data_IF_155900782807
#
_entry.id   IF_155900782807
#
_cell.length_a   1.000
_cell.length_b   1.000
_cell.length_c   1.000
_cell.angle_alpha   90.00
_cell.angle_beta   90.00
_cell.angle_gamma   90.00
#
_symmetry.space_group_name_H-M   'P 1'
#
loop_
_entity.id
_entity.type
_entity.pdbx_description
1 polymer ?
#
# COMPACT_ATOMS: atom_id res chain seq x y z
N UNK A 1 20.74 20.65 -5.86
CA UNK A 1 20.02 20.63 -6.76
C UNK A 1 18.71 20.20 -6.42
N UNK A 2 17.83 20.25 -7.58
CA UNK A 2 16.59 19.47 -7.70
C UNK A 2 16.67 17.40 -7.45
N UNK A 3 17.80 17.21 -8.60
CA UNK A 3 17.68 15.71 -7.90
C UNK A 3 18.04 15.25 -7.01
N UNK A 4 19.08 16.14 -5.81
CA UNK A 4 19.48 15.90 -4.98
C UNK A 4 18.14 15.82 -3.91
N UNK A 5 17.04 16.85 -3.52
CA UNK A 5 16.00 16.93 -3.14
C UNK A 5 14.98 15.89 -3.21
N UNK A 6 15.05 15.59 -4.94
CA UNK A 6 14.22 14.20 -4.31
C UNK A 6 14.77 13.55 -4.60
N UNK A 7 16.38 12.80 -4.34
CA UNK A 7 16.75 11.72 -3.16
C UNK A 7 16.57 11.75 -2.17
N UNK A 8 16.92 12.56 -1.54
CA UNK A 8 16.21 12.98 0.19
C UNK A 8 14.81 12.80 0.39
N UNK A 9 13.83 12.74 -0.52
CA UNK A 9 12.50 12.92 -0.20
C UNK A 9 12.30 11.30 -0.40
N UNK A 10 13.12 10.66 -1.58
CA UNK A 10 12.86 9.05 -1.78
C UNK A 10 13.25 8.62 -0.37
N UNK A 11 14.83 8.98 0.49
CA UNK A 11 15.04 8.34 1.49
C UNK A 11 13.91 8.00 2.15
N UNK A 12 13.49 9.27 2.71
CA UNK A 12 12.59 9.52 3.86
C UNK A 12 11.23 8.74 3.76
N UNK A 13 10.59 8.64 2.62
CA UNK A 13 9.58 8.10 1.77
C UNK A 13 9.92 6.83 1.80
N UNK A 14 10.85 6.05 1.33
CA UNK A 14 11.35 4.76 2.24
C UNK A 14 11.25 4.18 3.22
N UNK A 15 11.46 5.38 3.86
CA UNK A 15 12.13 5.15 5.62
C UNK A 15 10.63 5.19 6.77
N UNK A 16 9.81 5.60 6.28
CA UNK A 16 8.12 5.93 6.16
C UNK A 16 7.81 7.52 6.67
N UNK A 17 9.10 8.30 6.76
CA UNK A 17 8.85 9.76 7.10
C UNK A 17 8.12 10.45 6.06
N UNK A 18 6.51 10.41 5.67
CA UNK A 18 6.28 10.70 4.91
C UNK A 18 5.74 12.30 4.75
N UNK A 19 5.64 12.77 5.76
CA UNK A 19 5.50 14.31 6.52
C UNK A 19 6.95 14.91 5.45
N UNK A 20 8.05 14.52 6.14
CA UNK A 20 9.31 14.99 5.93
C UNK A 20 9.79 14.59 4.09
N UNK A 21 9.52 13.27 3.82
CA UNK A 21 9.58 13.30 2.50
C UNK A 21 8.59 14.14 1.27
N UNK A 22 7.49 14.43 1.68
CA UNK A 22 6.72 15.62 0.72
C UNK A 22 7.16 17.26 1.13
N UNK A 23 8.14 17.56 2.03
CA UNK A 23 8.54 18.83 2.52
C UNK A 23 10.01 18.43 1.52
N UNK A 24 10.95 17.29 1.60
CA UNK A 24 11.80 17.31 -0.03
C UNK A 24 11.38 17.40 -1.01
N UNK A 25 10.44 16.57 -1.68
CA UNK A 25 9.73 16.54 -2.60
C UNK A 25 8.89 18.31 -3.22
N UNK A 26 8.75 18.94 -2.14
CA UNK A 26 8.30 20.43 -2.31
C UNK A 26 9.92 21.22 -2.59
N UNK A 27 10.89 21.23 -2.32
CA UNK A 27 11.68 21.65 -2.18
C UNK A 27 12.50 21.47 -4.03
N UNK A 28 11.94 19.98 -3.64
CA UNK A 28 12.44 19.39 -5.38
C UNK A 28 11.52 20.13 -6.17
N UNK A 29 10.68 20.08 -6.26
CA UNK A 29 9.32 21.06 -7.36
C UNK A 29 9.57 22.25 -7.12
N UNK A 30 10.32 23.22 -6.26
CA UNK A 30 10.33 24.72 -6.65
C UNK A 30 11.96 24.89 -7.59
N UNK A 31 12.74 23.67 -7.69
CA UNK A 31 13.83 23.62 -8.20
C UNK A 31 13.24 23.24 -10.05
N UNK A 32 12.13 22.34 -10.00
CA UNK A 32 11.99 21.33 -11.01
C UNK A 32 10.60 21.50 -11.48
N UNK A 33 10.12 22.25 -11.16
CA UNK A 33 8.25 22.47 -12.39
C UNK A 33 7.52 21.97 -12.84
N UNK A 34 8.52 21.41 -13.67
CA UNK A 34 7.57 20.75 -15.18
C UNK A 34 7.52 19.19 -14.85
N UNK A 35 8.17 18.96 -13.66
CA UNK A 35 8.68 17.55 -13.56
C UNK A 35 7.35 16.70 -12.75
N UNK A 36 6.94 16.00 -13.33
CA UNK A 36 5.29 15.13 -13.32
C UNK A 36 6.00 14.06 -12.16
N UNK A 37 7.22 13.84 -12.38
CA UNK A 37 7.31 12.44 -11.28
C UNK A 37 7.97 13.37 -9.66
N UNK A 38 8.48 14.26 -9.69
CA UNK A 38 7.76 15.00 -8.37
C UNK A 38 6.90 15.16 -8.27
N UNK A 39 5.46 15.73 -8.31
CA UNK A 39 4.04 15.35 -8.15
C UNK A 39 3.66 14.47 -8.19
N UNK A 40 4.02 13.26 -8.80
CA UNK A 40 3.76 11.96 -8.15
C UNK A 40 4.13 11.38 -6.72
N UNK A 41 5.05 11.85 -6.27
CA UNK A 41 6.33 11.27 -5.62
C UNK A 41 5.89 11.97 -4.68
N UNK A 42 5.19 13.55 -4.29
CA UNK A 42 4.67 14.15 -2.96
C UNK A 42 3.08 13.69 -2.72
N UNK A 43 2.47 13.26 -4.24
CA UNK A 43 0.97 12.86 -4.33
C UNK A 43 1.10 11.51 -3.17
N UNK A 44 1.82 10.51 -3.74
CA UNK A 44 2.12 9.80 -3.22
C UNK A 44 2.41 9.65 -1.35
N UNK A 45 3.18 10.68 -1.01
CA UNK A 45 3.48 11.02 0.23
C UNK A 45 2.43 11.56 0.98
N UNK A 46 1.72 12.24 0.29
CA UNK A 46 0.45 13.17 0.82
C UNK A 46 -0.68 11.91 1.11
N UNK A 47 -0.66 11.07 0.54
CA UNK A 47 -1.83 9.88 0.43
C UNK A 47 -1.77 9.02 1.72
N UNK A 48 -0.21 8.90 1.48
CA UNK A 48 0.18 7.75 3.21
C UNK A 48 0.07 8.52 4.13
N UNK A 49 -0.07 10.26 4.17
CA UNK A 49 -0.85 10.97 5.47
C UNK A 49 -2.13 11.02 5.83
N UNK A 50 -2.98 10.34 4.69
CA UNK A 50 -4.14 10.99 4.98
C UNK A 50 -4.93 12.11 4.13
N UNK A 51 -3.56 13.03 3.64
CA UNK A 51 -4.17 14.75 3.12
C UNK A 51 -4.13 14.14 1.67
N UNK A 52 -5.55 13.65 1.37
CA UNK A 52 -5.55 13.49 0.15
C UNK A 52 -6.62 14.71 -0.75
N UNK A 53 -7.00 15.51 -0.35
CA UNK A 53 -7.11 16.84 -1.18
C UNK A 53 -5.57 17.33 -1.49
N UNK A 54 -4.75 17.48 -0.92
CA UNK A 54 -3.59 17.69 -1.56
C UNK A 54 -2.74 17.11 -2.80
N UNK A 55 -3.28 15.50 -1.89
CA UNK A 55 -2.69 14.32 -2.78
C UNK A 55 -3.19 14.40 -4.15
N UNK A 56 -4.44 14.90 -4.74
CA UNK A 56 -5.41 14.84 -5.45
C UNK A 56 -4.95 15.99 -6.21
N UNK A 57 -4.84 17.57 -6.15
CA UNK A 57 -3.94 18.53 -6.77
C UNK A 57 -2.71 17.60 -7.01
N UNK A 58 -1.50 17.16 -6.68
CA UNK A 58 -0.49 17.07 -7.01
C UNK A 58 -0.84 15.57 -7.81
N UNK A 59 -1.77 14.97 -7.93
CA UNK A 59 -2.03 13.39 -9.07
C UNK A 59 -2.19 14.81 -10.31
N UNK A 60 -3.18 15.41 -10.51
CA UNK A 60 -4.10 16.11 -11.43
C UNK A 60 -2.99 16.96 -12.00
N UNK A 61 -1.67 17.57 -11.04
CA UNK A 61 -0.99 17.95 -11.84
C UNK A 61 0.19 17.44 -12.66
N UNK A 62 0.13 15.94 -11.82
CA UNK A 62 1.23 14.98 -12.65
C UNK A 62 0.42 14.71 -14.24
N UNK A 63 -1.13 14.48 -14.21
CA UNK A 63 -1.64 14.06 -15.21
C UNK A 63 -1.95 15.26 -16.13
N UNK A 64 -1.39 16.44 -16.48
CA UNK A 64 -1.87 17.27 -16.65
C UNK A 64 -0.53 17.92 -17.28
N UNK A 65 0.96 17.45 -16.79
CA UNK A 65 2.33 17.47 -17.35
C UNK A 65 2.93 16.16 -17.86
N UNK A 66 1.90 15.51 -17.75
CA UNK A 66 2.23 14.10 -18.65
C UNK A 66 0.90 13.07 -18.73
N UNK A 67 0.05 13.59 -19.45
CA UNK A 67 -1.21 12.84 -19.97
C UNK A 67 -1.12 11.31 -20.77
N UNK A 68 0.24 10.89 -20.72
CA UNK A 68 0.45 9.48 -21.62
C UNK A 68 1.31 8.84 -19.82
N UNK A 69 1.59 9.16 -19.06
CA UNK A 69 1.83 8.38 -18.18
C UNK A 69 1.08 7.66 -17.24
N UNK A 70 0.91 6.13 -17.34
CA UNK A 70 -0.14 5.56 -16.96
C UNK A 70 0.21 5.59 -15.71
N UNK A 71 1.66 5.85 -14.62
CA UNK A 71 1.35 6.10 -13.32
C UNK A 71 0.45 7.11 -12.69
N UNK A 72 0.37 8.21 -13.15
CA UNK A 72 0.06 9.96 -12.86
C UNK A 72 -1.12 9.14 -12.63
N UNK A 73 -1.99 8.41 -13.69
CA UNK A 73 -3.66 8.11 -13.47
C UNK A 73 -4.01 6.83 -11.93
N UNK A 74 -2.36 6.26 -11.68
CA UNK A 74 -2.65 5.57 -10.52
C UNK A 74 -2.81 6.49 -9.05
N UNK A 75 -1.96 7.50 -9.42
CA UNK A 75 -1.94 8.17 -7.98
C UNK A 75 -3.53 9.06 -8.14
N UNK A 76 -3.65 9.52 -9.37
CA UNK A 76 -5.32 10.11 -9.45
C UNK A 76 -6.84 9.35 -8.72
N UNK A 77 -6.19 8.25 -9.53
CA UNK A 77 -7.12 7.06 -8.57
C UNK A 77 -7.10 6.75 -7.32
N UNK A 78 -6.21 6.87 -6.60
CA UNK A 78 -5.84 6.66 -5.33
C UNK A 78 -6.39 7.83 -4.36
N UNK A 79 -5.87 9.07 -5.05
CA UNK A 79 -6.48 10.12 -4.09
C UNK A 79 -7.83 10.29 -4.35
N UNK A 80 -8.44 9.75 -5.41
CA UNK A 80 -10.41 10.35 -5.51
C UNK A 80 -10.62 8.91 -4.13
N UNK A 81 -10.04 7.50 -4.29
CA UNK A 81 -10.34 6.82 -3.43
C UNK A 81 -10.41 7.11 -2.07
N UNK A 82 -9.19 7.99 -1.78
CA UNK A 82 -8.99 8.51 -0.53
C UNK A 82 -9.95 9.40 0.50
N UNK A 83 -10.60 10.32 -0.60
CA UNK A 83 -11.42 11.17 -0.59
C UNK A 83 -13.04 10.39 -0.31
N UNK A 84 -12.89 9.09 -0.99
CA UNK A 84 -14.40 8.38 -1.24
C UNK A 84 -15.27 8.62 -2.56
N UNK A 85 -14.54 9.06 -3.48
CA UNK A 85 -14.97 9.51 -4.51
C UNK A 85 -14.73 8.58 -5.75
N UNK A 86 -15.63 7.20 -4.95
CA UNK A 86 -14.99 5.93 -5.70
C UNK A 86 -15.39 6.21 -7.59
N UNK A 87 -16.34 6.95 -7.81
CA UNK A 87 -16.23 7.02 -9.48
C UNK A 87 -15.74 7.35 -10.12
N UNK A 88 -14.81 8.75 -9.82
CA UNK A 88 -13.69 9.50 -10.08
C UNK A 88 -12.74 8.65 -9.78
N UNK A 89 -12.62 7.32 -9.36
CA UNK A 89 -11.46 6.91 -9.17
C UNK A 89 -11.06 5.91 -9.69
N UNK A 90 -12.22 4.92 -10.03
CA UNK A 90 -12.83 4.00 -11.36
C UNK A 90 -12.59 4.64 -12.56
N UNK A 91 -12.75 5.63 -13.32
CA UNK A 91 -12.52 6.68 -14.27
C UNK A 91 -11.06 6.82 -14.22
N UNK A 92 -10.54 7.84 -13.45
CA UNK A 92 -9.14 7.57 -13.48
C UNK A 92 -7.91 6.35 -13.60
N UNK A 93 -8.81 5.38 -12.99
CA UNK A 93 -7.71 4.02 -12.93
C UNK A 93 -8.00 3.36 -14.60
N UNK A 94 -9.29 3.38 -15.30
CA UNK A 94 -9.72 3.03 -16.65
C UNK A 94 -9.06 4.13 -17.44
N UNK A 95 -8.63 5.33 -17.29
CA UNK A 95 -7.82 5.94 -18.53
C UNK A 95 -6.46 5.27 -18.13
N UNK A 96 -5.69 5.64 -16.86
CA UNK A 96 -4.44 4.74 -16.82
C UNK A 96 -4.21 3.44 -17.36
N UNK A 97 -5.37 2.32 -17.72
CA UNK A 97 -5.17 1.22 -18.22
C UNK A 97 -5.59 1.39 -19.70
N UNK A 98 -6.09 1.95 -20.48
CA UNK A 98 -6.06 2.60 -21.22
C UNK A 98 -4.60 3.03 -22.32
N UNK A 99 -3.91 3.00 -21.50
CA UNK A 99 -2.31 3.56 -21.52
C UNK A 99 -1.36 2.24 -21.14
N UNK A 100 -1.77 2.20 -20.30
CA UNK A 100 -1.04 0.18 -19.76
C UNK A 100 -2.16 -0.82 -19.18
N UNK A 101 -2.45 -1.62 -20.18
CA UNK A 101 -3.30 -2.38 -20.27
C UNK A 101 -3.21 -3.42 -19.24
N UNK A 102 -1.93 -3.76 -19.21
CA UNK A 102 -0.92 -4.93 -18.67
C UNK A 102 -0.91 -4.76 -17.14
N UNK A 103 -0.85 -3.15 -16.55
CA UNK A 103 -0.64 -2.80 -15.31
C UNK A 103 -1.28 -3.19 -13.90
N UNK A 104 -0.81 -4.21 -13.54
CA UNK A 104 -1.70 -4.81 -12.08
C UNK A 104 -2.08 -4.06 -11.30
N UNK A 105 -1.16 -2.99 -10.94
CA UNK A 105 -1.70 -1.67 -10.10
C UNK A 105 -2.70 -1.19 -10.52
N UNK A 106 -2.98 -0.69 -11.48
CA UNK A 106 -4.00 0.11 -11.83
C UNK A 106 -5.30 -0.97 -12.03
N UNK A 107 -5.04 -2.20 -12.53
CA UNK A 107 -6.02 -3.34 -12.22
C UNK A 107 -6.87 -3.53 -11.04
N UNK A 108 -5.76 -3.45 -9.90
CA UNK A 108 -6.09 -3.70 -8.18
C UNK A 108 -6.81 -2.80 -8.10
N UNK A 109 -6.19 -0.89 -8.28
CA UNK A 109 -7.08 -0.37 -8.00
C UNK A 109 -8.62 0.51 -8.55
N UNK A 110 -8.48 -0.19 -9.53
CA UNK A 110 -10.09 -0.21 -10.20
C UNK A 110 -10.94 -1.50 -9.60
N UNK A 111 -10.18 -2.43 -9.23
CA UNK A 111 -11.15 -3.18 -8.65
C UNK A 111 -11.39 -2.85 -6.97
N UNK A 112 -10.54 -2.26 -6.40
CA UNK A 112 -10.85 -1.61 -5.35
C UNK A 112 -12.32 -0.27 -5.74
N UNK A 113 -11.44 0.29 -6.32
CA UNK A 113 -12.73 1.66 -6.33
C UNK A 113 -14.29 1.40 -7.02
N UNK A 114 -14.02 -0.39 -7.75
CA UNK A 114 -15.75 -0.64 -8.17
C UNK A 114 -15.84 -1.50 -6.79
N UNK A 115 -15.36 -2.02 -6.50
CA UNK A 115 -15.62 -2.51 -5.01
C UNK A 115 -16.52 -1.68 -3.79
N UNK A 116 -15.17 -0.12 -4.00
CA UNK A 116 -15.70 0.94 -3.40
C UNK A 116 -17.53 1.72 -3.54
N UNK A 117 -17.32 1.92 -5.04
CA UNK A 117 -18.87 2.09 -5.75
C UNK A 117 -19.65 1.36 -5.67
N UNK A 118 -19.98 -0.21 -5.81
CA UNK A 118 -20.53 -1.32 -5.33
C UNK A 118 -20.84 -1.59 -3.67
N UNK A 119 -20.46 -0.94 -3.04
CA UNK A 119 -21.03 -1.21 -1.72
C UNK A 119 -22.11 -0.22 -1.02
N UNK A 120 -22.93 -0.53 -0.51
CA UNK A 120 -24.33 0.68 -0.09
C UNK A 120 -23.12 2.00 0.29
N UNK A 121 -23.40 3.10 0.53
CA UNK A 121 -22.74 4.20 0.60
C UNK A 121 -22.39 4.41 2.02
N UNK A 122 -21.02 3.66 2.34
CA UNK A 122 -20.46 4.10 3.49
C UNK A 122 -20.59 5.57 3.86
N UNK A 123 -21.95 6.08 4.39
CA UNK A 123 -21.91 7.54 4.79
C UNK A 123 -20.75 7.90 5.02
N UNK A 124 -20.01 8.67 3.78
CA UNK A 124 -19.18 9.14 3.82
C UNK A 124 -19.08 10.28 5.22
N UNK A 125 -18.47 10.76 6.68
CA UNK A 125 -18.63 11.57 7.73
C UNK A 125 -19.33 13.31 6.70
N UNK A 126 -19.98 13.19 6.11
CA UNK A 126 -20.55 14.81 5.63
C UNK A 126 -21.65 15.34 6.65
N UNK A 127 -21.23 16.28 7.02
CA UNK A 127 -21.60 17.11 8.14
C UNK A 127 -21.77 17.04 9.36
N UNK A 128 -21.82 18.11 10.12
CA UNK A 128 -21.87 17.80 11.63
C UNK A 128 -23.33 17.22 11.94
N UNK A 129 -24.32 16.84 10.83
CA UNK A 129 -25.38 16.46 11.67
C UNK A 129 -25.29 14.62 11.72
N UNK A 130 -24.58 14.00 10.96
CA UNK A 130 -24.56 12.76 11.42
C UNK A 130 -23.20 12.10 12.10
N UNK A 131 -22.48 13.49 12.84
CA UNK A 131 -21.60 12.87 13.99
C UNK A 131 -22.13 13.24 14.83
N UNK A 132 -23.34 14.33 15.32
CA UNK A 132 -24.57 14.72 16.25
C UNK A 132 -25.17 13.47 16.71
N UNK A 133 -25.89 13.31 15.27
CA UNK A 133 -26.89 11.93 15.26
C UNK A 133 -26.17 10.88 15.98
N UNK A 134 -25.20 10.46 16.05
CA UNK A 134 -24.49 9.39 16.28
C UNK A 134 -24.14 9.82 17.90
N UNK A 135 -24.11 10.81 18.63
CA UNK A 135 -23.86 11.04 19.63
C UNK A 135 -25.24 10.92 20.78
N UNK A 136 -25.90 11.09 19.96
CA UNK A 136 -27.46 10.92 21.00
C UNK A 136 -27.63 9.03 20.53
N UNK A 137 -27.35 8.49 19.92
CA UNK A 137 -27.43 6.79 19.77
C UNK A 137 -26.77 6.18 20.60
N UNK A 138 -25.27 6.95 21.29
CA UNK A 138 -24.35 6.36 22.21
C UNK A 138 -24.52 5.84 23.90
N UNK A 139 -24.03 4.88 24.25
CA UNK A 139 -24.53 4.34 25.81
C UNK A 139 -23.89 5.58 26.84
N UNK A 140 -22.92 6.56 26.13
CA UNK A 140 -22.80 8.14 26.81
C UNK A 140 -23.62 9.01 27.06
N UNK A 141 -25.16 8.76 26.21
CA UNK A 141 -25.55 10.01 26.50
C UNK A 141 -26.41 10.27 28.08
N UNK A 142 -26.77 9.01 28.57
CA UNK A 142 -27.43 8.95 29.53
C UNK A 142 -26.68 9.50 30.51
N UNK A 143 -25.53 8.64 30.74
CA UNK A 143 -24.36 9.10 31.70
C UNK A 143 -24.09 10.66 31.93
N UNK A 144 -23.80 11.06 30.82
CA UNK A 144 -23.59 12.72 30.87
C UNK A 144 -24.73 13.47 31.03
N UNK A 145 -25.99 13.22 30.62
CA UNK A 145 -26.71 13.66 31.23
C UNK A 145 -27.38 14.14 32.41
N UNK A 146 -26.93 12.63 33.14
CA UNK A 146 -27.30 12.62 34.63
C UNK A 146 -25.87 12.97 35.60
N UNK A 147 -24.76 13.01 34.46
CA UNK A 147 -23.59 13.45 35.69
C UNK A 147 -23.36 15.34 35.74
N UNK A 148 -24.19 16.17 34.76
CA UNK A 148 -24.50 17.29 34.58
C UNK A 148 -25.55 18.27 35.56
N UNK A 149 -25.16 18.79 36.20
CA UNK A 149 -26.50 19.22 37.32
C UNK A 149 -27.35 19.90 36.78
N UNK A 150 -27.00 20.82 35.57
CA UNK A 150 -27.98 21.78 35.06
C UNK A 150 -29.05 20.69 34.25
N UNK A 151 -28.82 19.57 33.24
CA UNK A 151 -29.04 18.98 32.30
C UNK A 151 -29.83 17.54 33.14
N UNK A 152 -29.44 17.46 34.51
CA UNK A 152 -30.26 15.99 34.89
C UNK A 152 -31.74 16.54 35.23
N UNK A 153 -31.96 17.46 35.30
CA UNK A 153 -33.33 17.77 36.09
C UNK A 153 -34.02 17.72 34.94
N UNK A 154 -33.60 17.69 33.63
CA UNK A 154 -34.67 17.76 32.31
C UNK A 154 -34.99 15.79 32.55
N UNK A 155 -34.03 14.60 32.85
CA UNK A 155 -34.03 13.51 32.91
C UNK A 155 -35.84 12.99 33.97
N UNK A 156 -36.25 14.04 34.88
CA UNK A 156 -37.49 14.20 35.51
C UNK A 156 -38.73 14.54 34.46
N UNK A 157 -38.43 14.99 33.36
CA UNK A 157 -39.25 15.35 32.27
C UNK A 157 -39.67 14.59 31.28
N UNK A 158 -40.97 13.98 31.41
CA UNK A 158 -41.41 12.80 30.58
C UNK A 158 -41.71 13.28 29.28
N UNK A 159 -41.45 14.85 28.79
CA UNK A 159 -41.79 15.15 27.38
C UNK A 159 -40.11 15.45 26.52
N UNK A 160 -39.27 15.36 27.58
CA UNK A 160 -38.21 15.66 27.30
C UNK A 160 -37.60 14.33 26.80
N UNK A 161 -37.68 13.43 27.92
CA UNK A 161 -37.55 12.08 27.64
C UNK A 161 -38.32 11.70 25.99
N UNK A 162 -39.07 11.92 26.45
CA UNK A 162 -39.96 11.46 24.59
C UNK A 162 -39.18 11.98 23.85
N UNK A 163 -38.71 13.35 23.76
CA UNK A 163 -37.93 13.89 22.55
C UNK A 163 -36.78 13.54 22.14
N UNK A 164 -35.98 12.93 23.47
CA UNK A 164 -34.61 11.99 23.10
C UNK A 164 -34.54 10.80 22.41
N UNK A 165 -35.54 10.22 23.00
CA UNK A 165 -36.11 9.05 22.55
C UNK A 165 -36.10 8.58 20.79
N UNK A 166 -37.44 9.32 20.42
CA UNK A 166 -37.53 10.27 19.19
C UNK A 166 -36.33 10.71 18.47
N UNK A 167 -35.40 11.53 19.04
CA UNK A 167 -33.66 11.30 18.16
C UNK A 167 -33.04 9.99 18.07
N UNK A 168 -32.82 9.51 18.93
CA UNK A 168 -32.60 8.32 19.44
C UNK A 168 -33.07 7.23 18.19
N UNK A 169 -34.28 7.39 17.92
CA UNK A 169 -34.38 5.76 17.40
C UNK A 169 -34.11 6.88 15.91
N UNK A 170 -34.66 8.00 15.62
CA UNK A 170 -34.49 8.60 14.20
C UNK A 170 -33.54 10.13 14.52
N UNK A 171 -31.90 10.18 13.90
CA UNK A 171 -31.69 10.89 13.52
C UNK A 171 -31.62 12.46 13.30
N UNK A 172 -32.83 12.54 12.09
CA UNK A 172 -33.20 13.33 11.37
C UNK A 172 -34.14 14.46 12.50
N UNK A 173 -34.92 13.33 13.01
CA UNK A 173 -35.54 14.07 14.37
C UNK A 173 -35.13 15.03 14.85
N UNK A 174 -33.70 15.12 15.21
CA UNK A 174 -33.01 16.34 15.42
C UNK A 174 -33.34 17.50 15.62
N UNK A 175 -33.77 18.02 13.80
CA UNK A 175 -33.89 19.29 13.45
C UNK A 175 -34.60 20.22 13.85
N UNK A 176 -35.94 18.82 14.06
CA UNK A 176 -37.22 19.65 14.74
C UNK A 176 -37.26 20.04 16.29
N UNK A 177 -35.97 19.83 16.93
CA UNK A 177 -35.86 19.90 18.09
C UNK A 177 -34.61 21.00 18.62
N UNK A 178 -33.97 21.52 17.58
CA UNK A 178 -32.84 22.28 17.88
C UNK A 178 -33.44 23.64 18.44
N UNK A 179 -34.37 24.07 17.86
CA UNK A 179 -35.16 25.46 18.65
C UNK A 179 -35.94 25.06 20.64
N UNK A 180 -35.40 23.64 21.39
CA UNK A 180 -35.81 23.60 22.27
C UNK A 180 -34.07 24.00 23.49
N UNK A 181 -34.70 24.55 24.16
CA UNK A 181 -33.52 25.07 25.18
C UNK A 181 -33.03 24.08 25.34
N UNK A 182 -33.46 22.93 26.05
CA UNK A 182 -33.11 21.77 26.83
C UNK A 182 -32.35 20.90 25.71
N UNK A 183 -32.67 20.88 24.60
CA UNK A 183 -32.06 20.16 23.21
C UNK A 183 -30.64 20.59 23.22
N UNK A 184 -30.47 22.08 22.74
CA UNK A 184 -29.15 22.55 22.96
C UNK A 184 -28.48 22.65 23.99
N UNK A 185 -28.86 22.95 25.23
CA UNK A 185 -27.50 22.47 26.35
C UNK A 185 -27.57 20.99 26.77
N UNK A 186 -28.23 20.34 25.93
CA UNK A 186 -27.67 18.66 25.33
C UNK A 186 -26.15 18.79 24.58
N UNK A 187 -26.90 18.87 23.86
CA UNK A 187 -25.80 19.36 22.52
C UNK A 187 -24.56 19.98 22.83
N UNK A 188 -25.10 21.10 23.69
CA UNK A 188 -23.57 21.65 24.06
C UNK A 188 -22.75 21.00 24.99
N UNK A 189 -23.20 19.90 26.02
CA UNK A 189 -22.94 19.63 26.73
C UNK A 189 -21.82 18.27 26.06
N UNK A 190 -22.45 17.46 25.20
CA UNK A 190 -22.21 16.67 24.47
C UNK A 190 -21.22 16.90 22.83
N UNK A 191 -21.64 17.89 23.00
CA UNK A 191 -19.55 18.67 22.13
C UNK A 191 -19.06 19.58 22.91
N UNK A 192 -18.98 19.43 24.33
CA UNK A 192 -18.49 20.32 25.19
C UNK A 192 -17.65 21.76 24.38
N UNK A 193 -19.15 22.16 24.09
CA UNK A 193 -18.75 23.94 23.72
C UNK A 193 -19.54 24.44 24.47
N UNK A 194 -19.33 25.65 25.14
CA UNK A 194 -19.92 26.48 26.19
C UNK A 194 -20.92 27.66 25.29
N UNK A 195 -22.18 27.02 25.12
CA UNK A 195 -23.09 28.10 24.01
C UNK A 195 -23.36 29.03 24.75
N UNK A 196 -23.11 30.27 25.33
CA UNK A 196 -23.83 30.91 25.75
C UNK A 196 -25.44 31.99 25.23
N UNK A 197 -26.50 31.23 26.37
CA UNK A 197 -27.59 31.91 25.86
C UNK A 197 -27.66 33.20 25.69
N UNK A 198 -28.25 33.57 24.63
CA UNK A 198 -28.68 35.14 24.33
C UNK A 198 -29.61 36.29 25.58
N UNK A 199 -28.96 36.22 26.57
CA UNK A 199 -29.86 37.34 27.46
C UNK A 199 -28.43 38.40 27.35
N UNK A 200 -27.96 39.04 26.55
CA UNK A 200 -27.32 40.16 26.63
C UNK A 200 -27.52 40.59 24.80
N UNK A 201 -28.49 41.77 24.10
CA UNK A 201 -28.37 42.30 23.20
C UNK A 201 -27.14 42.74 22.99
N UNK A 202 -26.77 42.72 21.52
CA UNK A 202 -26.80 43.62 20.53
C UNK A 202 -26.88 43.34 18.95
N UNK A 203 -27.70 43.49 18.11
CA UNK A 203 -28.44 43.68 16.71
C UNK A 203 -27.40 44.75 16.10
N UNK A 204 -26.68 44.01 15.24
CA UNK A 204 -26.37 44.78 13.74
C UNK A 204 -26.73 44.05 12.48
N UNK A 205 -28.03 44.35 11.92
CA UNK A 205 -28.60 44.02 10.76
C UNK A 205 -27.34 44.67 9.92
N UNK A 206 -27.44 43.22 8.68
CA UNK A 206 -27.44 43.98 7.05
C UNK A 206 -27.43 42.88 6.92
N UNK A 207 -28.74 42.17 5.77
CA UNK A 207 -29.18 42.05 4.39
C UNK A 207 -28.04 41.08 3.59
N UNK A 208 -28.85 39.87 3.11
CA UNK A 208 -28.30 39.09 2.14
C UNK A 208 -29.07 39.61 0.78
N UNK A 209 -28.48 39.35 -0.19
CA UNK A 209 -27.96 38.35 -1.18
C UNK A 209 -28.18 38.63 -2.84
N UNK A 210 -26.78 38.35 -3.42
CA UNK A 210 -27.08 38.56 -4.22
C UNK A 210 -26.53 37.64 -5.59
N UNK A 211 -26.92 37.23 -6.77
CA UNK A 211 -26.65 36.46 -7.74
C UNK A 211 -25.95 36.97 -8.89
N UNK A 212 -24.94 36.48 -9.78
CA UNK A 212 -24.25 37.16 -10.85
C UNK A 212 -24.70 37.20 -11.97
N UNK A 213 -24.55 37.87 -13.18
CA UNK A 213 -25.01 37.75 -14.61
C UNK A 213 -23.20 38.58 -15.39
N UNK A 214 -23.33 38.62 -16.41
CA UNK A 214 -22.93 37.25 -17.77
C UNK A 214 -21.76 37.28 -18.15
N UNK A 215 -21.67 36.56 -19.21
CA UNK A 215 -20.36 36.40 -20.19
C UNK A 215 -20.23 37.37 -21.28
N UNK A 216 -19.28 37.58 -21.68
CA UNK A 216 -19.24 38.19 -22.73
C UNK A 216 -17.74 37.63 -23.24
N UNK A 217 -17.44 37.27 -24.20
CA UNK A 217 -16.32 36.76 -25.09
C UNK A 217 -15.76 38.03 -25.79
N UNK A 218 -14.80 38.12 -25.16
CA UNK A 218 -13.63 39.43 -26.12
C UNK A 218 -12.38 38.61 -26.61
N UNK A 219 -12.50 38.45 -28.28
CA UNK A 219 -11.07 37.94 -28.76
C UNK A 219 -9.27 38.62 -27.95
N UNK A 220 -8.55 37.53 -28.27
CA UNK A 220 -7.20 37.44 -28.12
C UNK A 220 -6.98 37.93 -29.75
N UNK A 221 -5.70 38.93 -29.66
CA UNK A 221 -5.17 39.31 -30.67
C UNK A 221 -3.95 38.25 -31.69
N UNK A 222 -4.19 38.23 -32.96
CA UNK A 222 -3.26 37.52 -33.35
C UNK A 222 -1.92 37.84 -33.09
N UNK A 223 -0.67 36.89 -33.62
CA UNK A 223 0.22 36.88 -33.60
C UNK A 223 1.07 35.76 -34.73
N UNK A 224 1.57 36.91 -36.13
CA UNK A 224 1.66 36.38 -37.46
C UNK A 224 2.36 34.61 -36.51
N UNK A 225 1.74 33.89 -37.75
CA UNK A 225 2.46 32.85 -38.02
C UNK A 225 4.13 32.86 -38.67
N UNK A 226 5.31 32.83 -38.37
CA UNK A 226 6.42 31.74 -39.10
C UNK A 226 6.34 30.96 -39.69
N UNK A 227 6.20 30.77 -40.88
CA UNK A 227 6.06 29.64 -42.12
C UNK A 227 7.44 28.37 -41.52
N UNK A 228 6.95 27.52 -40.24
CA UNK A 228 8.14 26.40 -40.05
C UNK A 228 7.41 25.07 -41.77
N UNK A 229 8.76 24.73 -42.67
CA UNK A 229 8.56 24.13 -43.33
C UNK A 229 8.22 23.17 -43.07
N UNK A 230 7.41 22.17 -43.63
CA UNK A 230 6.77 20.91 -42.91
C UNK A 230 8.47 20.09 -42.36
N UNK A 231 8.24 19.47 -41.10
CA UNK A 231 9.06 18.44 -40.87
C UNK A 231 8.43 17.13 -41.55
N UNK A 232 9.01 16.51 -42.34
CA UNK A 232 8.58 14.86 -42.27
C UNK A 232 8.03 14.68 -41.09
N UNK A 233 6.45 14.02 -41.07
CA UNK A 233 5.85 13.12 -40.16
C UNK A 233 6.77 11.77 -39.94
N UNK A 234 6.87 11.94 -38.34
CA UNK A 234 7.55 10.34 -38.41
C UNK A 234 6.36 9.42 -38.57
N UNK A 235 6.41 8.79 -39.78
CA UNK A 235 5.67 7.70 -40.01
C UNK A 235 5.48 6.75 -38.78
N UNK A 236 4.55 6.17 -38.95
CA UNK A 236 3.44 5.50 -37.62
C UNK A 236 5.07 4.24 -37.69
N UNK A 237 5.99 4.10 -36.90
CA UNK A 237 6.33 2.99 -36.57
C UNK A 237 5.15 1.76 -36.63
N UNK A 238 5.02 1.04 -37.40
CA UNK A 238 4.39 -0.20 -37.58
C UNK A 238 5.11 -0.77 -36.55
N UNK A 239 4.80 -1.22 -35.42
CA UNK A 239 5.37 -2.10 -34.27
C UNK A 239 5.48 -3.27 -35.24
N UNK A 240 7.02 -3.21 -35.62
CA UNK A 240 7.73 -4.77 -36.59
C UNK A 240 6.57 -5.60 -35.98
N UNK A 241 6.33 -6.47 -36.66
CA UNK A 241 6.18 -7.93 -36.53
C UNK A 241 6.92 -9.03 -35.49
N UNK A 242 8.06 -8.76 -35.32
CA UNK A 242 8.89 -8.81 -34.47
C UNK A 242 8.53 -8.32 -32.87
N UNK A 243 8.46 -7.16 -32.90
CA UNK A 243 8.02 -6.35 -31.42
C UNK A 243 6.58 -7.01 -31.31
N UNK A 244 5.69 -6.98 -32.00
CA UNK A 244 4.19 -7.96 -31.57
C UNK A 244 4.51 -8.82 -31.15
N UNK A 245 5.01 -9.78 -31.84
CA UNK A 245 5.29 -11.28 -31.43
C UNK A 245 6.29 -11.54 -30.38
N UNK A 246 6.82 -10.11 -29.88
CA UNK A 246 7.85 -10.42 -28.35
C UNK A 246 6.79 -10.26 -27.37
N UNK A 247 6.03 -9.12 -27.37
CA UNK A 247 4.54 -8.42 -26.89
C UNK A 247 3.92 -10.14 -26.51
N UNK A 248 3.64 -10.82 -27.77
CA UNK A 248 2.71 -11.82 -27.60
C UNK A 248 3.30 -13.25 -26.47
N UNK A 249 4.36 -13.51 -27.45
CA UNK A 249 5.16 -14.53 -26.30
C UNK A 249 5.64 -13.68 -24.49
N UNK A 250 5.66 -12.80 -24.24
CA UNK A 250 5.57 -12.73 -22.99
C UNK A 250 4.38 -12.49 -22.34
N UNK A 251 2.98 -11.78 -23.26
CA UNK A 251 2.05 -12.18 -22.62
C UNK A 251 1.33 -13.71 -23.17
N UNK A 252 1.96 -14.60 -23.31
CA UNK A 252 1.72 -16.09 -23.58
C UNK A 252 2.51 -16.75 -21.87
N UNK A 253 3.64 -16.62 -22.00
CA UNK A 253 4.82 -16.59 -20.59
C UNK A 253 4.08 -15.99 -19.45
N UNK A 254 3.21 -14.83 -19.28
CA UNK A 254 2.67 -14.01 -17.92
C UNK A 254 1.36 -15.35 -17.55
N UNK A 255 0.72 -15.82 -18.99
CA UNK A 255 -0.76 -16.43 -18.82
C UNK A 255 -0.03 -18.08 -18.11
N UNK A 256 1.04 -18.29 -18.72
CA UNK A 256 1.56 -20.21 -17.83
C UNK A 256 2.25 -19.50 -17.17
N UNK A 257 2.92 -18.59 -16.34
CA UNK A 257 3.35 -18.14 -14.87
C UNK A 257 1.75 -18.14 -13.64
N UNK A 258 0.56 -17.30 -14.44
CA UNK A 258 -0.50 -17.16 -13.67
C UNK A 258 -1.28 -18.71 -13.50
N UNK A 259 -1.23 -19.66 -14.80
CA UNK A 259 -1.15 -20.94 -14.71
C UNK A 259 -0.70 -21.52 -13.17
N UNK A 260 0.84 -21.72 -13.48
CA UNK A 260 1.80 -22.43 -12.31
C UNK A 260 1.49 -21.92 -10.89
N UNK A 261 1.08 -20.76 -11.00
CA UNK A 261 0.48 -19.99 -9.46
C UNK A 261 -0.66 -20.55 -8.99
N UNK A 262 -1.78 -20.92 -9.97
CA UNK A 262 -2.92 -21.47 -9.69
C UNK A 262 -2.85 -23.04 -9.11
N UNK A 263 -1.77 -24.29 -10.21
CA UNK A 263 -1.42 -24.91 -9.80
C UNK A 263 -0.58 -25.23 -8.31
N UNK A 264 0.19 -23.93 -8.27
CA UNK A 264 0.87 -23.99 -7.05
C UNK A 264 0.02 -24.30 -5.50
N UNK A 265 -1.18 -22.94 -5.61
CA UNK A 265 -1.87 -22.99 -4.81
C UNK A 265 -3.05 -24.36 -4.65
N UNK A 266 -3.07 -25.20 -5.63
CA UNK A 266 -3.50 -26.34 -5.50
C UNK A 266 -2.89 -27.65 -5.01
N UNK A 267 -1.40 -26.98 -4.82
CA UNK A 267 -0.51 -27.97 -4.31
C UNK A 267 -0.24 -29.15 -5.51
N UNK A 268 -0.54 -28.39 -6.57
CA UNK A 268 -0.27 -29.39 -7.89
C UNK A 268 1.08 -28.99 -8.07
N UNK A 269 2.21 -29.46 -7.70
CA UNK A 269 3.46 -29.20 -7.84
C UNK A 269 3.98 -29.58 -9.17
N UNK A 270 3.61 -30.45 -9.63
CA UNK A 270 4.39 -31.23 -10.73
C UNK A 270 3.49 -30.33 -11.88
N UNK A 271 2.32 -29.78 -12.45
CA UNK A 271 1.61 -29.06 -13.09
C UNK A 271 2.44 -27.94 -13.04
N UNK A 272 2.52 -27.42 -11.88
CA UNK A 272 3.11 -25.96 -11.57
C UNK A 272 4.47 -26.09 -12.18
N UNK A 273 5.38 -27.04 -12.23
CA UNK A 273 6.75 -26.87 -12.81
C UNK A 273 6.30 -27.00 -14.35
N UNK A 274 5.93 -27.55 -14.61
CA UNK A 274 5.41 -27.68 -15.91
C UNK A 274 4.98 -26.40 -16.76
N UNK A 275 4.17 -25.33 -16.36
CA UNK A 275 3.88 -23.96 -16.50
C UNK A 275 4.64 -23.40 -16.52
N UNK A 276 5.84 -23.62 -15.26
CA UNK A 276 6.84 -21.99 -15.21
C UNK A 276 8.18 -22.85 -16.27
N UNK A 277 8.40 -23.75 -16.77
CA UNK A 277 9.55 -23.77 -17.20
C UNK A 277 8.65 -23.66 -19.15
N UNK A 278 7.30 -23.71 -19.30
CA UNK A 278 6.99 -22.99 -20.53
C UNK A 278 6.71 -22.06 -20.40
N UNK A 279 7.02 -21.33 -19.13
CA UNK A 279 7.07 -19.64 -19.36
C UNK A 279 8.37 -19.05 -19.75
N UNK A 280 9.68 -20.17 -19.55
CA UNK A 280 10.84 -19.74 -19.13
C UNK A 280 11.67 -20.42 -20.81
N UNK A 281 10.33 -20.98 -21.27
CA UNK A 281 10.78 -21.37 -22.76
C UNK A 281 10.46 -20.00 -23.65
N UNK A 282 8.76 -19.52 -23.02
CA UNK A 282 8.44 -18.64 -24.23
C UNK A 282 9.01 -16.77 -23.89
N UNK A 283 9.51 -16.79 -22.47
CA UNK A 283 10.11 -15.18 -21.97
C UNK A 283 11.04 -15.61 -21.09
N UNK A 284 12.18 -15.17 -21.28
CA UNK A 284 13.63 -15.25 -20.87
C UNK A 284 14.08 -14.28 -19.90
N UNK A 285 13.36 -13.11 -20.12
CA UNK A 285 13.65 -11.90 -19.66
C UNK A 285 12.98 -11.13 -18.06
N UNK A 286 12.12 -12.42 -17.90
CA UNK A 286 11.70 -12.44 -16.66
C UNK A 286 12.25 -13.64 -15.13
N UNK A 287 12.90 -13.46 -14.69
CA UNK A 287 13.33 -14.16 -13.64
C UNK A 287 12.19 -14.69 -12.08
N UNK A 288 11.13 -13.97 -12.55
CA UNK A 288 10.15 -14.48 -11.66
C UNK A 288 9.79 -16.10 -11.96
N UNK A 289 9.85 -16.61 -13.22
CA UNK A 289 9.57 -17.74 -13.06
C UNK A 289 10.72 -18.76 -12.60
N UNK A 290 11.72 -18.75 -12.65
CA UNK A 290 12.55 -19.72 -12.04
C UNK A 290 12.77 -19.13 -10.74
N UNK A 291 12.32 -17.93 -9.85
CA UNK A 291 12.43 -17.72 -8.65
C UNK A 291 10.63 -18.90 -8.31
N UNK A 292 9.63 -18.51 -9.05
CA UNK A 292 8.40 -19.62 -8.55
C UNK A 292 8.84 -21.16 -8.64
N UNK A 293 9.37 -21.64 -9.89
CA UNK A 293 9.69 -22.68 -9.71
C UNK A 293 10.89 -23.34 -8.68
N UNK A 294 11.86 -22.55 -8.07
CA UNK A 294 12.31 -22.74 -7.07
C UNK A 294 11.63 -22.77 -6.17
N UNK A 295 10.31 -22.25 -5.74
CA UNK A 295 9.39 -22.09 -4.44
C UNK A 295 8.79 -23.34 -4.45
N UNK A 296 8.66 -23.99 -5.73
CA UNK A 296 7.82 -25.73 -5.79
C UNK A 296 8.90 -26.80 -5.58
N UNK A 297 9.71 -26.18 -6.07
CA UNK A 297 10.92 -27.53 -5.67
C UNK A 297 11.11 -27.28 -3.70
N UNK A 298 10.87 -26.05 -3.31
CA UNK A 298 11.89 -26.46 -2.17
C UNK A 298 10.22 -27.05 -1.09
N UNK A 299 9.22 -26.92 -1.75
CA UNK A 299 8.00 -27.82 -1.36
C UNK A 299 8.06 -29.29 -1.90
N UNK A 300 8.22 -29.22 -2.62
CA UNK A 300 8.87 -31.10 -2.88
C UNK A 300 9.86 -31.67 -2.21
N UNK A 301 10.73 -30.44 -1.62
CA UNK A 301 11.94 -30.82 -0.85
C UNK A 301 12.89 -31.80 -2.38
N UNK A 302 12.84 -31.12 -3.85
CA UNK A 302 13.94 -31.26 -4.35
C UNK A 302 15.03 -29.76 -4.55
N UNK A 303 15.73 -30.06 -3.46
CA UNK A 303 16.58 -28.96 -3.12
C UNK A 303 17.88 -28.28 -4.19
N UNK A 304 18.20 -29.44 -4.37
CA UNK A 304 19.46 -29.17 -5.87
C UNK A 304 18.79 -28.68 -7.06
N UNK A 305 17.47 -29.05 -7.30
CA UNK A 305 16.91 -28.35 -8.51
C UNK A 305 16.50 -27.16 -7.84
N UNK A 306 16.07 -26.53 -6.66
CA UNK A 306 15.68 -25.17 -6.17
C UNK A 306 17.15 -24.35 -6.37
N UNK A 307 18.49 -25.17 -5.83
CA UNK A 307 19.74 -24.40 -6.00
C UNK A 307 20.32 -23.50 -7.37
N UNK A 308 20.17 -25.03 -8.09
CA UNK A 308 20.06 -24.58 -9.33
C UNK A 308 19.26 -23.54 -9.91
N UNK A 309 18.28 -23.50 -9.88
CA UNK A 309 16.83 -22.32 -10.68
C UNK A 309 17.15 -21.35 -9.66
N UNK A 310 17.53 -20.94 -8.49
CA UNK A 310 18.20 -19.97 -7.85
C UNK A 310 19.06 -19.28 -8.37
N UNK A 311 20.41 -20.10 -8.95
CA UNK A 311 21.50 -19.51 -9.39
C UNK A 311 21.63 -18.76 -10.86
N UNK A 312 20.80 -19.58 -11.70
CA UNK A 312 19.90 -19.22 -12.73
C UNK A 312 19.22 -17.90 -12.38
N UNK A 313 18.45 -18.09 -11.53
CA UNK A 313 18.06 -16.48 -11.67
C UNK A 313 18.76 -15.22 -10.69
N UNK A 314 19.50 -15.37 -10.42
CA UNK A 314 20.71 -14.61 -9.77
C UNK A 314 21.60 -14.16 -11.16
N UNK A 315 22.10 -14.85 -11.84
CA UNK A 315 22.93 -14.53 -13.11
C UNK A 315 22.12 -13.75 -13.98
N UNK A 316 21.21 -14.58 -14.74
CA UNK A 316 20.02 -14.04 -15.42
C UNK A 316 19.41 -12.12 -14.93
N UNK A 317 19.10 -12.37 -13.71
CA UNK A 317 19.00 -11.57 -12.48
C UNK A 317 19.88 -9.58 -13.08
N UNK A 318 21.09 -10.41 -12.88
CA UNK A 318 22.41 -9.24 -12.95
C UNK A 318 22.92 -9.25 -14.07
N UNK A 319 22.40 -10.18 -15.28
CA UNK A 319 22.37 -9.42 -16.76
C UNK A 319 21.42 -8.60 -17.09
N UNK A 320 19.82 -8.75 -16.76
CA UNK A 320 18.84 -8.20 -16.91
C UNK A 320 18.62 -6.85 -16.25
N UNK A 321 19.74 -6.36 -15.59
CA UNK A 321 19.47 -5.44 -14.16
C UNK A 321 18.18 -5.67 -13.65
N UNK A 322 17.73 -6.75 -13.02
CA UNK A 322 16.48 -6.90 -12.27
C UNK A 322 16.72 -6.03 -10.80
N UNK A 323 15.06 -6.05 -10.04
CA UNK A 323 14.88 -5.38 -9.25
C UNK A 323 16.03 -6.16 -8.13
N UNK A 324 16.91 -5.47 -7.01
CA UNK A 324 17.83 -6.19 -6.56
C UNK A 324 16.65 -6.90 -5.48
N UNK A 325 15.47 -6.64 -5.41
CA UNK A 325 14.00 -7.31 -4.69
C UNK A 325 14.11 -8.70 -4.77
N UNK A 326 14.24 -9.08 -6.28
CA UNK A 326 14.03 -10.35 -7.07
C UNK A 326 14.91 -11.19 -6.62
N UNK A 327 16.47 -10.64 -6.92
CA UNK A 327 17.64 -11.05 -6.92
C UNK A 327 17.78 -11.61 -5.38
N UNK A 328 17.31 -10.73 -4.38
CA UNK A 328 17.57 -11.11 -2.71
C UNK A 328 16.51 -12.21 -2.74
N UNK A 329 15.19 -12.05 -3.64
CA UNK A 329 14.16 -13.25 -3.32
C UNK A 329 14.90 -14.61 -3.68
N UNK A 330 15.74 -14.52 -4.91
CA UNK A 330 16.50 -15.27 -5.19
C UNK A 330 17.20 -16.42 -4.36
N UNK A 331 18.19 -15.46 -3.52
CA UNK A 331 19.38 -15.78 -2.64
C UNK A 331 18.10 -16.20 -1.12
N UNK A 332 17.23 -15.96 -0.72
CA UNK A 332 16.81 -16.11 0.44
C UNK A 332 16.09 -17.70 -0.11
N UNK A 333 15.37 -18.02 -1.34
CA UNK A 333 14.98 -19.42 -1.60
C UNK A 333 16.37 -20.07 -1.52
N UNK A 334 17.24 -20.06 -2.02
CA UNK A 334 18.34 -20.77 -1.96
C UNK A 334 19.01 -21.29 -0.45
N UNK A 335 18.90 -20.26 0.23
CA UNK A 335 19.74 -20.72 1.63
C UNK A 335 18.66 -21.34 1.99
N UNK A 336 17.33 -21.11 2.07
CA UNK A 336 16.47 -22.06 2.53
C UNK A 336 16.60 -23.34 2.40
N UNK A 337 16.60 -23.81 0.79
CA UNK A 337 17.35 -24.82 0.81
C UNK A 337 18.31 -25.59 1.18
N UNK A 338 19.24 -24.84 1.27
CA UNK A 338 20.87 -25.17 1.28
C UNK A 338 20.64 -25.54 3.36
N UNK A 339 19.52 -24.88 3.74
CA UNK A 339 19.26 -24.84 5.41
C UNK A 339 18.53 -25.96 5.37
N UNK A 340 17.77 -26.40 4.51
CA UNK A 340 17.20 -27.58 4.49
C UNK A 340 17.89 -29.29 4.78
N UNK A 341 18.83 -29.02 3.30
CA UNK A 341 19.88 -29.95 2.81
C UNK A 341 20.64 -30.27 4.13
N UNK A 342 21.27 -28.46 5.24
CA UNK A 342 21.80 -28.89 6.12
C UNK A 342 21.79 -29.41 7.15
N UNK A 343 20.41 -29.74 7.39
CA UNK A 343 19.64 -30.67 8.39
C UNK A 343 20.32 -32.29 8.21
N UNK A 344 20.53 -32.53 7.18
CA UNK A 344 20.59 -33.80 6.88
C UNK A 344 22.66 -33.95 6.45
N UNK A 345 23.28 -33.30 6.45
CA UNK A 345 24.82 -32.95 6.08
C UNK A 345 25.23 -32.06 6.92
N UNK A 346 24.68 -31.02 7.97
CA UNK A 346 25.35 -30.23 9.28
C UNK A 346 25.84 -29.06 8.89
N UNK A 347 26.07 -29.09 7.66
CA UNK A 347 26.69 -27.81 7.21
C UNK A 347 25.78 -26.59 6.87
N UNK A 348 25.24 -26.05 8.12
CA UNK A 348 24.74 -24.70 7.88
C UNK A 348 25.58 -23.50 7.76
N UNK A 349 26.59 -23.61 7.82
CA UNK A 349 27.57 -22.28 6.96
C UNK A 349 27.23 -21.24 5.52
N UNK A 350 26.93 -22.38 4.45
CA UNK A 350 26.99 -21.80 2.97
C UNK A 350 25.42 -21.28 3.08
N UNK A 351 24.14 -21.91 4.14
CA UNK A 351 23.54 -21.31 4.54
C UNK A 351 23.06 -20.08 4.83
N UNK A 352 23.93 -19.84 5.94
CA UNK A 352 23.81 -18.35 6.38
C UNK A 352 24.82 -17.49 6.12
N UNK A 353 26.01 -17.49 5.01
CA UNK A 353 26.45 -16.94 4.35
C UNK A 353 25.64 -16.45 2.90
N UNK A 354 24.38 -17.35 2.89
CA UNK A 354 23.50 -16.96 1.68
C UNK A 354 22.46 -16.42 2.15
N UNK A 355 22.04 -16.11 3.31
CA UNK A 355 20.99 -15.33 3.53
C UNK A 355 21.54 -14.13 4.18
N UNK A 356 23.27 -13.96 4.43
CA UNK A 356 23.77 -12.18 4.37
C UNK A 356 23.98 -12.01 2.96
N UNK A 357 24.06 -13.01 2.25
CA UNK A 357 24.36 -11.92 0.80
C UNK A 357 22.98 -11.80 0.35
N UNK A 358 21.92 -12.32 0.76
CA UNK A 358 20.86 -11.98 0.46
C UNK A 358 19.88 -10.82 1.01
N UNK A 359 20.68 -10.25 2.11
CA UNK A 359 20.33 -9.33 3.16
C UNK A 359 20.78 -8.14 2.91
N UNK A 360 22.21 -8.62 1.70
CA UNK A 360 22.88 -7.64 1.12
C UNK A 360 22.54 -6.33 0.26
N UNK A 361 21.84 -7.52 -0.59
CA UNK A 361 21.20 -6.92 -1.86
C UNK A 361 19.90 -6.28 -1.74
N UNK A 362 18.95 -6.91 -0.47
CA UNK A 362 17.67 -6.33 -0.18
C UNK A 362 17.32 -6.48 1.63
N UNK A 363 17.56 -5.64 2.44
CA UNK A 363 17.45 -5.83 3.51
C UNK A 363 15.23 -6.23 4.05
N UNK A 364 15.32 -7.62 4.34
CA UNK A 364 14.28 -8.15 3.79
C UNK A 364 13.97 -9.09 5.99
N UNK A 365 12.85 -8.41 6.41
CA UNK A 365 12.19 -9.22 7.80
C UNK A 365 12.39 -10.91 7.66
N UNK A 366 11.80 -11.49 6.46
CA UNK A 366 11.23 -12.34 6.25
C UNK A 366 12.94 -13.52 6.22
N UNK A 367 13.63 -12.90 5.37
CA UNK A 367 15.38 -13.56 5.49
C UNK A 367 16.40 -13.42 6.59
N UNK A 368 16.00 -12.58 7.43
CA UNK A 368 16.67 -12.06 8.90
C UNK A 368 16.14 -12.92 9.67
N UNK A 369 14.90 -13.89 9.58
CA UNK A 369 14.13 -14.49 10.66
C UNK A 369 14.71 -15.54 10.24
N UNK A 370 14.97 -16.31 8.52
CA UNK A 370 15.56 -17.69 8.67
C UNK A 370 16.77 -17.36 8.59
N UNK A 371 17.80 -16.53 8.49
CA UNK A 371 19.21 -16.39 9.33
C UNK A 371 19.38 -16.54 10.60
N UNK A 372 18.57 -15.96 11.49
CA UNK A 372 18.88 -16.54 12.53
C UNK A 372 17.95 -17.90 13.06
N UNK A 373 17.27 -18.31 12.43
CA UNK A 373 16.91 -20.04 12.72
C UNK A 373 17.78 -20.70 12.40
N UNK A 374 18.48 -20.45 10.99
CA UNK A 374 19.60 -21.25 10.57
C UNK A 374 21.00 -21.21 11.55
N UNK A 375 21.38 -19.66 12.31
CA UNK A 375 22.47 -19.94 12.96
C UNK A 375 21.96 -20.64 14.14
N UNK A 376 21.22 -20.53 14.82
CA UNK A 376 19.90 -20.68 15.74
C UNK A 376 20.51 -22.46 15.91
N UNK A 377 20.38 -23.10 14.63
CA UNK A 377 20.38 -24.38 14.54
C UNK A 377 21.30 -24.97 14.24
N UNK A 378 22.73 -24.09 13.77
CA UNK A 378 24.34 -24.33 13.70
C UNK A 378 25.08 -24.55 14.98
N UNK A 379 24.25 -23.11 15.98
CA UNK A 379 24.70 -23.16 17.49
C UNK A 379 24.24 -24.43 18.14
N UNK A 380 22.61 -25.07 17.78
CA UNK A 380 22.23 -26.01 18.61
C UNK A 380 22.97 -27.36 18.66
N UNK A 381 23.46 -27.50 17.17
CA UNK A 381 24.14 -28.73 17.06
C UNK A 381 25.54 -28.87 17.32
N UNK A 382 26.36 -27.61 16.84
CA UNK A 382 27.58 -27.60 17.90
C UNK A 382 27.47 -27.62 19.11
N UNK A 383 26.28 -27.60 20.39
CA UNK A 383 26.36 -27.91 21.38
C UNK A 383 25.91 -29.31 21.57
N UNK A 384 25.15 -30.20 20.82
CA UNK A 384 25.10 -31.64 20.90
C UNK A 384 26.07 -32.05 20.27
N UNK A 385 27.26 -31.68 19.90
CA UNK A 385 28.52 -32.50 18.95
C UNK A 385 29.39 -32.15 20.31
N UNK A 386 29.87 -31.02 21.01
CA UNK A 386 29.83 -30.68 22.39
C UNK A 386 30.37 -31.42 23.45
N UNK A 387 28.56 -31.83 23.20
CA UNK A 387 28.24 -32.95 24.83
C UNK A 387 28.13 -34.42 24.39
N UNK A 388 29.50 -34.92 24.63
CA UNK A 388 30.28 -36.14 24.59
C UNK A 388 29.77 -37.30 25.64
N UNK A 389 28.58 -38.05 25.21
CA UNK A 389 28.12 -39.10 26.33
C UNK A 389 29.07 -39.86 26.75
N UNK A 390 30.06 -40.22 26.01
CA UNK A 390 30.88 -41.35 26.53
C UNK A 390 31.88 -41.04 27.76
N UNK A 391 32.06 -39.41 27.97
CA UNK A 391 32.79 -38.28 28.85
C UNK A 391 31.88 -38.60 29.58
N UNK A 392 30.91 -37.94 29.41
CA UNK A 392 29.91 -38.04 30.64
C UNK A 392 29.64 -39.21 31.53
N UNK A 393 29.40 -40.72 30.90
CA UNK A 393 29.42 -41.98 31.34
C UNK A 393 30.58 -42.08 31.93
N UNK A 394 31.93 -42.22 31.40
CA UNK A 394 33.43 -41.99 32.27
C UNK A 394 33.33 -41.51 33.18
N UNK A 395 32.97 -40.45 33.41
CA UNK A 395 33.12 -38.93 35.06
C UNK A 395 31.41 -39.51 35.70
N UNK A 396 30.67 -40.30 34.92
CA UNK A 396 29.71 -40.99 36.06
C UNK A 396 30.65 -42.54 36.32
N UNK A 397 30.88 -43.11 35.92
CA UNK A 397 32.08 -44.44 36.28
C UNK A 397 32.90 -44.00 37.01
N UNK A 398 33.75 -43.27 37.02
CA UNK A 398 34.67 -42.88 37.50
C UNK A 398 34.00 -42.50 39.06
N UNK A 399 33.21 -41.60 39.47
CA UNK A 399 32.67 -41.24 40.62
C UNK A 399 31.60 -42.48 41.08
N UNK A 400 31.53 -43.28 40.51
CA UNK A 400 30.67 -45.16 41.03
C UNK A 400 32.18 -45.32 41.73
N UNK A 401 32.77 -45.40 41.11
CA UNK A 401 34.44 -46.19 41.84
C UNK A 401 34.63 -45.87 42.57
N UNK A 402 35.23 -44.25 42.85
CA UNK A 402 35.32 -43.30 44.23
C UNK A 402 34.34 -43.83 45.25
N UNK A 403 33.35 -43.66 44.87
CA UNK A 403 32.03 -43.99 46.19
C UNK A 403 32.32 -45.58 46.81
N UNK A 404 32.40 -46.85 45.41
CA UNK A 404 32.80 -47.88 46.15
C UNK A 404 33.70 -48.18 46.95
N UNK A 405 34.94 -47.06 46.81
CA UNK A 405 36.67 -47.41 47.52
C UNK A 405 36.55 -46.68 49.13
N UNK A 406 35.24 -45.63 49.53
CA UNK A 406 34.99 -44.70 50.19
C UNK A 406 34.13 -45.60 51.21
#
# INVERSE_FOLDING_TARGET
>A
MADEAKAKGNAAFSAGRFEEAAGHFSDAIALAPANHVLYSNRSAALASIHRYSDALADAEKTVELKPDWAKGYSRLGAAHLGLGDAASAAAAYEKGLALDPSNEGLKAGLADAKKAAGAPPRRAPSGGADAIGQMFQGPELWTKIASDPATRAYLDQPDFMQMLREVQRNPSSLNTYLSDPRMMQVLSLMLNIKIQTPQDSDFSQSSSPSQPPPQQQKQQPETKAREMEPEPQPEPMEVSDEEKERKERKAAALKEKEAGNASYKKKDFETAIQHYTKALELDDEDISYLTNRAAVYIEMGKYDECIEDCDKAVERGRELRADFKMVARALTRKGTALAKLAKNSKDYDIAIETFQKALTEHRNPDTLKRLNEAEKAKKDLEQQEYYDPKLADEEREKANEMIKQS
#
